data_IF_692990230096
#
_entry.id   IF_692990230096
#
_cell.length_a   1.000
_cell.length_b   1.000
_cell.length_c   1.000
_cell.angle_alpha   90.00
_cell.angle_beta   90.00
_cell.angle_gamma   90.00
#
_symmetry.space_group_name_H-M   'P 1'
#
loop_
_entity.id
_entity.type
_entity.pdbx_description
1 polymer ?
#
# COMPACT_ATOMS: atom_id res chain seq x y z
N UNK A 1 0.52 -13.89 16.76
CA UNK A 1 0.46 -14.30 15.62
C UNK A 1 0.85 -12.45 15.12
N UNK A 2 2.20 -11.91 14.70
CA UNK A 2 2.20 -10.69 14.15
C UNK A 2 3.17 -10.31 13.48
N UNK A 3 4.18 -11.91 12.61
CA UNK A 3 4.75 -11.21 11.98
C UNK A 3 4.92 -11.59 10.18
N UNK A 4 3.84 -12.40 9.43
CA UNK A 4 2.99 -12.25 8.52
C UNK A 4 2.76 -10.86 7.77
N UNK A 5 1.98 -9.92 8.61
CA UNK A 5 1.78 -8.72 7.92
C UNK A 5 3.24 -8.08 7.72
N UNK A 6 4.30 -8.15 8.22
CA UNK A 6 5.46 -6.92 8.03
C UNK A 6 6.23 -8.05 6.52
N UNK A 7 6.02 -9.06 6.79
CA UNK A 7 6.95 -10.02 5.55
C UNK A 7 6.01 -9.36 4.40
N UNK A 8 4.70 -9.51 4.55
CA UNK A 8 3.78 -9.48 3.39
C UNK A 8 4.31 -7.70 2.59
N UNK A 9 3.79 -6.67 3.82
CA UNK A 9 4.16 -5.18 3.27
C UNK A 9 5.45 -5.49 2.56
N UNK A 10 6.52 -5.61 2.87
CA UNK A 10 8.13 -5.63 2.54
C UNK A 10 8.18 -6.13 1.13
N UNK A 11 7.55 -7.45 1.17
CA UNK A 11 7.84 -8.17 -0.15
C UNK A 11 6.51 -7.54 -1.19
N UNK A 12 5.38 -6.60 -1.10
CA UNK A 12 4.70 -6.22 -1.66
C UNK A 12 5.25 -4.94 -1.97
N UNK A 13 6.16 -3.98 -1.12
CA UNK A 13 7.05 -2.84 -1.56
C UNK A 13 8.29 -2.92 -2.43
N UNK A 14 8.44 -4.27 -2.62
CA UNK A 14 9.74 -4.78 -3.50
C UNK A 14 9.23 -4.46 -4.32
N UNK A 15 7.92 -5.14 -4.68
CA UNK A 15 7.31 -5.45 -6.01
C UNK A 15 7.01 -4.41 -6.72
N UNK A 16 6.49 -3.70 -6.13
CA UNK A 16 6.02 -2.24 -6.88
C UNK A 16 7.67 -1.52 -6.95
N UNK A 17 8.61 -1.60 -6.39
CA UNK A 17 9.81 -0.97 -6.65
C UNK A 17 10.65 -1.22 -7.79
N UNK A 18 10.46 -2.87 -7.87
CA UNK A 18 11.02 -3.46 -9.27
C UNK A 18 10.31 -3.03 -10.27
N UNK A 19 8.99 -2.85 -10.29
CA UNK A 19 8.05 -2.71 -11.22
C UNK A 19 8.38 -0.96 -11.66
N UNK A 20 8.66 -0.08 -10.61
CA UNK A 20 8.67 1.37 -11.24
C UNK A 20 10.01 1.61 -11.82
N UNK A 21 11.44 0.79 -11.53
CA UNK A 21 12.66 0.65 -12.23
C UNK A 21 12.62 0.08 -13.59
N UNK A 22 11.60 -0.72 -13.70
CA UNK A 22 11.55 -1.53 -15.28
C UNK A 22 10.83 -0.98 -16.21
N UNK A 23 9.77 0.27 -15.62
CA UNK A 23 8.84 1.30 -16.40
C UNK A 23 9.63 2.52 -16.58
N UNK A 24 10.47 3.07 -15.47
CA UNK A 24 11.47 4.08 -15.85
C UNK A 24 12.88 3.53 -16.86
N UNK A 25 13.24 2.14 -16.64
CA UNK A 25 14.52 1.66 -17.62
C UNK A 25 14.56 1.79 -19.02
N UNK A 26 13.39 0.83 -19.55
CA UNK A 26 12.39 0.23 -20.78
C UNK A 26 11.86 1.45 -21.41
N UNK A 27 12.27 1.90 -22.43
CA UNK A 27 11.32 3.05 -22.99
C UNK A 27 10.70 2.49 -24.23
N UNK A 28 10.45 1.22 -24.27
CA UNK A 28 9.49 0.13 -25.13
C UNK A 28 9.05 -0.99 -23.87
N UNK A 29 8.45 -0.49 -22.74
CA UNK A 29 7.44 -1.66 -22.39
C UNK A 29 6.20 -1.84 -23.06
N UNK A 30 5.88 -3.02 -23.85
CA UNK A 30 4.91 -3.49 -24.27
C UNK A 30 3.65 -3.22 -23.30
N UNK A 31 2.58 -2.48 -23.85
CA UNK A 31 1.53 -1.67 -23.40
C UNK A 31 0.46 -3.24 -22.91
N UNK A 32 0.75 -4.19 -23.58
CA UNK A 32 0.33 -5.67 -22.79
C UNK A 32 1.07 -5.98 -21.44
N UNK A 33 1.76 -6.21 -21.45
CA UNK A 33 2.81 -5.54 -20.01
C UNK A 33 2.34 -5.12 -18.91
N UNK A 34 2.15 -3.93 -19.64
CA UNK A 34 1.86 -2.79 -18.57
C UNK A 34 0.36 -2.83 -18.06
N UNK A 35 -0.51 -3.03 -18.59
CA UNK A 35 -1.76 -3.45 -17.76
C UNK A 35 -2.14 -4.22 -16.40
N UNK A 36 -1.27 -5.45 -16.40
CA UNK A 36 -1.47 -6.15 -15.24
C UNK A 36 -0.37 -5.85 -13.89
N UNK A 37 0.96 -5.63 -14.38
CA UNK A 37 2.23 -4.27 -13.72
C UNK A 37 1.34 -3.10 -12.85
N UNK A 38 0.16 -2.52 -13.55
CA UNK A 38 -0.38 -1.18 -12.64
C UNK A 38 -1.77 -1.87 -12.25
N UNK A 39 -2.50 -2.64 -12.82
CA UNK A 39 -3.61 -4.03 -11.94
C UNK A 39 -2.93 -4.28 -10.45
N UNK A 40 -1.87 -5.02 -10.47
CA UNK A 40 -1.47 -5.18 -9.50
C UNK A 40 -0.60 -3.98 -8.28
N UNK A 41 -0.14 -3.23 -8.75
CA UNK A 41 0.36 -2.09 -7.91
C UNK A 41 -1.18 -1.60 -7.34
N UNK A 42 -2.58 -0.61 -8.00
CA UNK A 42 -3.33 -0.37 -7.58
C UNK A 42 -3.98 -1.11 -6.72
N UNK A 43 -3.93 -2.83 -6.64
CA UNK A 43 -4.33 -3.44 -5.61
C UNK A 43 -3.26 -3.62 -4.48
N UNK A 44 -2.19 -3.00 -4.47
CA UNK A 44 -1.13 -3.23 -3.64
C UNK A 44 -1.81 -1.87 -2.98
N UNK A 45 -1.46 -0.71 -3.43
CA UNK A 45 -1.79 0.76 -3.15
C UNK A 45 -2.83 0.74 -2.44
N UNK A 46 -4.57 -0.03 -2.79
CA UNK A 46 -6.06 -0.07 -1.94
C UNK A 46 -5.74 -1.00 -0.83
N UNK A 47 -4.56 -1.93 -0.76
CA UNK A 47 -4.21 -2.23 0.20
C UNK A 47 -4.14 -1.65 1.71
N UNK A 48 -2.82 -0.61 1.28
CA UNK A 48 -2.17 0.57 1.79
C UNK A 48 -2.44 1.55 2.60
N UNK A 49 -3.62 1.97 1.77
CA UNK A 49 -4.54 3.01 2.12
C UNK A 49 -5.72 2.68 3.00
N UNK A 50 -6.33 1.23 2.82
CA UNK A 50 -7.31 0.81 4.05
C UNK A 50 -6.88 0.87 5.17
N UNK A 51 -5.67 0.32 5.21
CA UNK A 51 -4.70 0.03 6.34
C UNK A 51 -4.53 1.40 7.02
N UNK A 52 -3.73 2.79 6.69
CA UNK A 52 -4.00 4.28 7.37
C UNK A 52 -5.19 4.47 7.49
N UNK A 53 -6.13 4.75 6.99
CA UNK A 53 -7.81 4.80 6.74
C UNK A 53 -8.30 4.13 8.05
N UNK A 54 -7.84 3.07 8.66
CA UNK A 54 -8.38 2.58 9.90
C UNK A 54 -7.22 2.65 10.94
N UNK A 55 -6.14 2.99 11.13
CA UNK A 55 -5.38 3.65 11.76
C UNK A 55 -5.68 5.50 12.02
N UNK A 56 -6.08 5.88 11.16
CA UNK A 56 -6.79 6.85 11.16
C UNK A 56 -7.70 7.14 12.01
N UNK A 57 -8.74 6.11 11.64
CA UNK A 57 -10.36 6.27 12.72
C UNK A 57 -10.07 5.83 13.90
N UNK A 58 -9.23 4.74 14.16
CA UNK A 58 -8.88 4.59 15.48
C UNK A 58 -8.06 5.68 16.61
N UNK A 59 -7.50 6.32 15.49
CA UNK A 59 -6.80 7.38 16.75
C UNK A 59 -7.58 8.28 16.59
N UNK A 60 -8.72 9.02 16.21
CA UNK A 60 -9.84 9.70 15.79
C UNK A 60 -10.49 9.54 16.56
N UNK A 61 -10.48 8.48 16.86
CA UNK A 61 -11.76 7.67 18.38
C UNK A 61 -11.00 7.81 19.58
N UNK A 62 -9.86 7.33 19.75
CA UNK A 62 -9.31 7.72 21.04
C UNK A 62 -9.40 9.14 21.27
N UNK A 63 -9.19 10.40 20.21
CA UNK A 63 -8.43 11.09 20.36
C UNK A 63 -10.40 11.95 20.81
N UNK A 64 -11.26 11.63 20.26
CA UNK A 64 -12.75 11.73 20.57
C UNK A 64 -12.68 12.04 21.81
N UNK A 65 -12.50 10.66 22.22
CA UNK A 65 -12.83 9.57 23.89
C UNK A 65 -11.60 11.10 24.96
N UNK A 66 -10.84 10.94 24.29
CA UNK A 66 -9.82 11.91 25.21
C UNK A 66 -10.42 13.28 25.51
N UNK A 67 -11.46 13.98 24.46
CA UNK A 67 -12.00 15.34 24.78
C UNK A 67 -13.00 15.42 25.78
N UNK A 68 -13.87 14.02 25.90
CA UNK A 68 -15.37 14.17 26.86
C UNK A 68 -14.88 13.32 28.14
N UNK A 69 -13.80 14.50 29.00
CA UNK A 69 -13.34 13.75 30.11
C UNK A 69 -12.90 15.18 30.84
N UNK A 70 -13.57 16.41 31.02
CA UNK A 70 -14.09 17.98 31.27
C UNK A 70 -15.44 18.17 31.57
#
# INVERSE_FOLDING_TARGET
MNQDNSKNFKENYQKLQQIANLLTQNREVDIDQLIPMVDEATKAYQACKARIDSVEQALSKRLENEQTDF
#
